data_IF_759059583203
#
_entry.id   IF_759059583203
#
_cell.length_a   1.000
_cell.length_b   1.000
_cell.length_c   1.000
_cell.angle_alpha   90.00
_cell.angle_beta   90.00
_cell.angle_gamma   90.00
#
_symmetry.space_group_name_H-M   'P 1'
#
loop_
_entity.id
_entity.type
_entity.pdbx_description
1 polymer ?
#
# COMPACT_ATOMS: atom_id res chain seq x y z
N UNK A 1 10.22 3.20 0.22
CA UNK A 1 9.79 4.07 -0.50
C UNK A 1 9.21 5.79 -0.66
N UNK A 2 9.24 6.52 -0.79
CA UNK A 2 8.09 7.62 -0.34
C UNK A 2 7.48 8.17 -1.75
N UNK A 3 5.92 7.81 -1.63
CA UNK A 3 5.55 8.10 -2.92
C UNK A 3 4.84 9.76 -3.32
N UNK A 4 5.29 10.50 -2.37
CA UNK A 4 5.61 12.10 -2.31
C UNK A 4 7.07 12.82 -2.89
N UNK A 5 7.78 11.94 -3.63
CA UNK A 5 8.73 12.23 -3.90
C UNK A 5 9.99 12.52 -2.83
N UNK A 6 9.82 12.14 -1.62
CA UNK A 6 10.19 12.72 -0.09
C UNK A 6 11.63 11.91 0.01
N UNK A 7 12.33 12.74 0.38
CA UNK A 7 13.90 11.63 1.40
C UNK A 7 13.27 11.39 2.72
N UNK A 8 12.52 11.87 3.35
CA UNK A 8 11.77 11.17 4.73
C UNK A 8 10.29 11.78 4.79
N UNK A 9 9.72 11.08 6.01
CA UNK A 9 8.09 11.44 6.11
C UNK A 9 8.16 11.03 7.55
N UNK A 10 7.22 12.06 8.35
CA UNK A 10 6.21 12.10 9.93
C UNK A 10 5.52 10.99 10.17
N UNK A 11 5.37 10.09 11.17
CA UNK A 11 4.16 8.90 10.92
C UNK A 11 3.21 10.07 11.75
N UNK A 12 1.64 9.00 11.88
CA UNK A 12 1.12 10.00 12.17
C UNK A 12 1.14 9.69 14.12
N UNK A 13 2.33 9.36 14.76
CA UNK A 13 2.45 9.95 15.69
C UNK A 13 3.70 10.43 16.30
N UNK A 14 4.28 10.81 14.93
CA UNK A 14 5.67 11.58 15.17
C UNK A 14 7.11 11.13 15.21
N UNK A 15 6.54 9.50 14.65
CA UNK A 15 7.96 9.10 14.16
C UNK A 15 8.77 9.65 12.70
N UNK A 16 9.60 10.08 12.66
CA UNK A 16 10.49 10.82 11.46
C UNK A 16 10.98 9.43 11.08
N UNK A 17 10.63 9.64 9.87
CA UNK A 17 11.33 8.33 8.68
C UNK A 17 12.25 9.07 7.74
N UNK A 18 13.73 8.62 7.90
CA UNK A 18 14.88 9.96 6.94
C UNK A 18 15.03 8.41 5.97
N UNK A 19 16.20 8.97 4.93
CA UNK A 19 16.45 8.18 4.07
C UNK A 19 15.80 7.37 3.06
N UNK A 20 14.37 8.06 2.59
CA UNK A 20 13.99 7.35 1.80
C UNK A 20 13.69 7.55 0.48
N UNK A 21 14.18 6.47 -0.44
CA UNK A 21 13.94 6.67 -1.44
C UNK A 21 12.77 7.24 -2.30
N UNK A 22 12.85 8.16 -2.76
CA UNK A 22 11.42 9.04 -3.87
C UNK A 22 11.03 7.77 -4.90
N UNK A 23 10.40 7.50 -4.85
CA UNK A 23 9.32 6.65 -5.49
C UNK A 23 9.74 6.88 -7.31
N UNK A 24 9.55 8.07 -7.40
CA UNK A 24 10.49 8.03 -9.21
C UNK A 24 11.75 7.17 -9.41
N UNK A 25 12.60 7.56 -8.30
CA UNK A 25 13.87 6.97 -8.07
C UNK A 25 14.31 5.37 -8.12
N UNK A 26 12.99 4.62 -7.66
CA UNK A 26 12.73 3.27 -7.11
C UNK A 26 12.86 2.62 -8.40
N UNK A 27 13.51 1.44 -8.53
CA UNK A 27 13.11 0.38 -9.47
C UNK A 27 12.80 -0.95 -8.76
N UNK A 28 11.07 -0.78 -9.35
CA UNK A 28 10.53 -1.73 -8.28
C UNK A 28 10.35 -3.12 -9.05
N UNK A 29 10.83 -3.64 -10.41
CA UNK A 29 11.50 -4.67 -10.94
C UNK A 29 12.27 -5.44 -10.08
N UNK A 30 13.20 -4.73 -9.41
CA UNK A 30 14.08 -5.55 -8.05
C UNK A 30 13.68 -5.80 -6.91
N UNK A 31 12.22 -5.63 -6.60
CA UNK A 31 11.19 -5.64 -5.45
C UNK A 31 10.92 -6.82 -5.26
N UNK A 32 11.05 -8.00 -4.94
CA UNK A 32 10.21 -9.36 -4.45
C UNK A 32 8.63 -9.31 -3.70
N UNK A 33 8.80 -8.14 -2.88
CA UNK A 33 7.61 -7.92 -2.08
C UNK A 33 7.26 -6.56 -1.73
N UNK A 34 5.51 -5.65 -1.87
CA UNK A 34 5.56 -4.53 -1.76
C UNK A 34 4.81 -4.74 -0.57
N UNK A 35 5.08 -3.66 0.26
CA UNK A 35 3.92 -3.75 2.02
C UNK A 35 3.65 -2.51 1.68
N UNK A 36 2.36 -2.59 1.96
CA UNK A 36 1.36 -1.30 2.59
C UNK A 36 1.26 -0.84 3.99
N UNK A 37 1.99 0.15 4.31
CA UNK A 37 1.62 0.18 5.62
C UNK A 37 0.27 0.64 5.96
N UNK A 38 -0.69 1.13 6.88
CA UNK A 38 -1.47 1.58 7.24
C UNK A 38 -1.60 3.21 7.92
N UNK A 39 -2.46 3.81 8.34
CA UNK A 39 -2.70 5.51 8.73
C UNK A 39 -3.42 6.36 7.76
N UNK A 40 -3.61 7.72 8.02
CA UNK A 40 -4.49 8.15 7.64
C UNK A 40 -4.32 8.61 6.32
N UNK A 41 -3.20 7.87 5.49
CA UNK A 41 -2.86 8.40 3.94
C UNK A 41 -3.44 7.60 3.15
N UNK A 42 -4.16 6.78 3.63
CA UNK A 42 -4.81 5.31 2.74
C UNK A 42 -5.49 6.30 1.60
N UNK A 43 -6.13 6.99 1.32
CA UNK A 43 -6.99 7.91 0.47
C UNK A 43 -5.94 8.34 -0.52
N UNK A 44 -4.96 8.79 0.29
CA UNK A 44 -3.63 9.44 -0.77
C UNK A 44 -3.16 8.49 -1.68
N UNK A 45 -2.96 7.04 -1.37
CA UNK A 45 -2.35 5.93 -2.18
C UNK A 45 -3.09 5.36 -2.87
N UNK A 46 -4.37 5.35 -2.63
CA UNK A 46 -6.10 4.94 -3.18
C UNK A 46 -5.49 6.20 -4.41
N UNK A 47 -5.52 7.10 -4.60
CA UNK A 47 -5.85 8.17 -5.69
C UNK A 47 -4.48 8.35 -6.51
N UNK A 48 -3.49 7.40 -6.37
CA UNK A 48 -2.30 7.48 -7.29
C UNK A 48 -2.24 6.41 -7.93
N UNK A 49 -2.05 6.29 -9.29
CA UNK A 49 -2.37 5.79 -10.30
C UNK A 49 -1.38 4.77 -10.51
N UNK A 50 0.16 5.52 -9.88
CA UNK A 50 0.72 4.48 -10.09
C UNK A 50 1.59 3.58 -8.48
N UNK A 51 0.84 3.66 -7.92
CA UNK A 51 0.60 3.13 -6.71
C UNK A 51 -0.26 1.97 -6.76
N UNK A 52 -1.49 2.13 -7.04
CA UNK A 52 -2.52 0.84 -7.38
C UNK A 52 -1.78 0.52 -8.70
N UNK A 53 -1.55 0.90 -9.47
CA UNK A 53 -0.94 -0.17 -10.34
C UNK A 53 0.27 -1.31 -10.25
N UNK A 54 0.91 -0.80 -9.32
CA UNK A 54 2.13 -1.40 -8.50
C UNK A 54 1.70 -2.39 -7.44
N UNK A 55 0.55 -2.09 -6.86
CA UNK A 55 -0.07 -2.87 -5.91
C UNK A 55 -1.10 -4.00 -6.73
N UNK A 56 -1.71 -3.63 -8.28
CA UNK A 56 -2.24 -4.89 -9.06
C UNK A 56 -1.38 -5.67 -9.61
N UNK A 57 0.17 -5.07 -10.01
CA UNK A 57 1.31 -6.10 -10.16
C UNK A 57 1.59 -6.91 -9.56
N UNK A 58 1.95 -6.62 -7.89
CA UNK A 58 2.16 -7.20 -6.95
C UNK A 58 1.35 -8.17 -6.53
N UNK A 59 -0.03 -7.47 -6.52
CA UNK A 59 -0.78 -8.84 -6.03
C UNK A 59 -1.50 -10.07 -6.82
N UNK A 60 -0.68 -10.27 -8.06
CA UNK A 60 -0.90 -10.56 -9.15
C UNK A 60 0.35 -11.73 -9.34
N UNK A 61 1.55 -11.34 -8.94
CA UNK A 61 2.94 -11.86 -9.46
C UNK A 61 3.74 -11.89 -8.30
N UNK A 62 4.00 -11.70 -7.26
CA UNK A 62 4.82 -10.89 -6.49
C UNK A 62 4.28 -10.60 -5.17
N UNK A 63 5.21 -10.52 -3.88
CA UNK A 63 4.72 -10.95 -2.39
C UNK A 63 4.15 -9.54 -2.09
N UNK A 64 2.56 -9.37 -1.99
CA UNK A 64 1.93 -8.15 -1.12
C UNK A 64 1.22 -8.18 -0.21
N UNK A 65 1.96 -7.29 0.86
CA UNK A 65 1.54 -7.13 2.18
C UNK A 65 0.51 -6.42 2.05
N UNK A 66 -0.34 -5.64 3.36
CA UNK A 66 -1.19 -4.75 3.45
C UNK A 66 -1.72 -4.69 5.11
N UNK A 67 -1.53 -3.48 5.88
CA UNK A 67 -1.93 -3.89 7.54
C UNK A 67 -3.63 -2.58 7.49
N UNK A 68 -3.41 -2.82 8.46
CA UNK A 68 -4.93 -1.95 8.62
C UNK A 68 -5.74 -1.42 7.78
N UNK A 69 -5.58 0.10 7.80
CA UNK A 69 -6.19 0.78 6.47
C UNK A 69 -5.61 0.74 5.34
N UNK A 70 -4.38 0.46 4.95
CA UNK A 70 -3.94 0.32 4.00
C UNK A 70 -3.94 -1.09 3.29
N UNK A 71 -4.78 -1.83 3.84
CA UNK A 71 -5.61 -3.35 3.49
C UNK A 71 -6.77 -3.13 2.84
N UNK A 72 -7.47 -2.42 2.84
CA UNK A 72 -8.74 -1.66 1.80
C UNK A 72 -8.16 -1.81 0.58
N UNK A 73 -7.25 -0.87 0.06
CA UNK A 73 -7.03 -0.68 -1.03
C UNK A 73 -6.66 -1.95 -2.34
N UNK A 74 -5.87 -3.18 -1.32
CA UNK A 74 -5.90 -4.13 -2.50
C UNK A 74 -7.09 -4.69 -2.82
N UNK A 75 -8.22 -4.69 -1.65
CA UNK A 75 -9.85 -5.10 -1.69
C UNK A 75 -10.51 -4.36 -2.34
N UNK A 76 -10.25 -3.48 -2.49
CA UNK A 76 -11.07 -2.35 -3.62
C UNK A 76 -10.71 -2.87 -5.27
N UNK A 77 -9.34 -2.76 -5.06
CA UNK A 77 -8.78 -3.28 -6.27
C UNK A 77 -8.95 -4.61 -6.68
N UNK A 78 -9.83 -5.47 -6.24
CA UNK A 78 -10.46 -6.84 -6.35
C UNK A 78 -9.43 -8.38 -5.98
N UNK A 79 -8.39 -8.06 -5.48
CA UNK A 79 -7.57 -8.31 -5.23
C UNK A 79 -7.83 -9.65 -4.38
N UNK A 80 -8.71 -9.61 -3.35
CA UNK A 80 -8.71 -10.38 -2.39
C UNK A 80 -10.40 -11.32 -2.72
N UNK A 81 -10.81 -10.98 -3.89
CA UNK A 81 -11.76 -12.28 -4.50
C UNK A 81 -11.31 -13.44 -4.32
N UNK A 82 -12.23 -14.18 -2.98
CA UNK A 82 -12.44 -15.74 -3.53
C UNK A 82 -10.81 -16.19 -2.50
N UNK A 83 -10.62 -15.26 -1.80
CA UNK A 83 -9.23 -15.42 -0.50
C UNK A 83 -9.81 -14.70 0.51
N UNK A 84 -8.73 -15.75 1.65
CA UNK A 84 -9.11 -15.21 2.89
C UNK A 84 -8.04 -13.31 3.32
N UNK A 85 -8.92 -12.75 3.98
CA UNK A 85 -8.43 -11.49 4.10
C UNK A 85 -8.65 -10.82 5.70
N UNK A 86 -7.94 -9.81 5.90
CA UNK A 86 -9.11 -8.92 7.45
C UNK A 86 -7.79 -7.61 7.11
N UNK A 87 -9.28 -7.09 6.98
CA UNK A 87 -9.21 -5.31 6.96
C UNK A 87 -9.36 -4.73 8.63
N UNK A 88 -9.02 -2.81 8.57
CA UNK A 88 -9.20 -2.74 10.30
C UNK A 88 -10.46 -2.42 10.46
N UNK A 89 -11.11 -3.08 11.82
CA UNK A 89 -12.85 -2.83 11.90
C UNK A 89 -13.63 -1.73 11.45
N UNK A 90 -12.67 -0.71 11.46
CA UNK A 90 -13.68 0.58 10.94
C UNK A 90 -13.84 0.83 9.18
N UNK A 91 -13.35 0.32 8.54
CA UNK A 91 -12.86 -0.50 7.19
C UNK A 91 -13.37 -1.64 6.77
N UNK A 92 -14.41 -2.44 7.89
CA UNK A 92 -15.14 -3.88 7.22
C UNK A 92 -16.28 -3.85 6.25
N UNK A 93 -15.70 -2.97 5.18
CA UNK A 93 -16.43 -3.44 4.15
C UNK A 93 -16.36 -5.24 3.79
N UNK A 94 -17.05 -5.48 2.81
CA UNK A 94 -17.13 -7.11 1.82
C UNK A 94 -15.78 -6.87 0.82
N UNK A 95 -14.74 -7.17 0.98
CA UNK A 95 -14.02 -6.81 -0.27
C UNK A 95 -14.18 -8.03 -1.33
N UNK A 96 -15.06 -9.01 -1.47
CA UNK A 96 -15.20 -10.08 -2.12
C UNK A 96 -14.31 -11.17 -1.29
N UNK A 97 -14.38 -11.21 -0.67
CA UNK A 97 -13.47 -12.66 0.04
C UNK A 97 -14.25 -13.68 -0.05
#
# INVERSE_FOLDING_TARGET
VSVENKTGCTGTMGLEVTGLTPMKDYDFTKADALIIPGGPGDEFLEQNQEVTDLIQSFGRDKTLGAICAGSSIPGKLGLYKDRDYTVVPDLNGDFGG
#
